data_IF_826245222669
#
_entry.id   IF_826245222669
#
_cell.length_a   1.000
_cell.length_b   1.000
_cell.length_c   1.000
_cell.angle_alpha   90.00
_cell.angle_beta   90.00
_cell.angle_gamma   90.00
#
_symmetry.space_group_name_H-M   'P 1'
#
loop_
_entity.id
_entity.type
_entity.pdbx_description
1 polymer ?
#
# COMPACT_ATOMS: atom_id res chain seq x y z
N UNK A 1 -18.28 28.63 -0.47
CA UNK A 1 -19.18 29.18 -1.21
C UNK A 1 -20.47 28.57 -0.37
N UNK A 2 -21.55 29.78 -0.05
CA UNK A 2 -23.02 29.10 0.83
C UNK A 2 -24.09 28.12 -0.39
N UNK A 3 -24.59 27.18 0.34
CA UNK A 3 -25.40 26.48 -1.17
C UNK A 3 -26.38 27.13 -2.09
N UNK A 4 -26.80 28.17 -1.28
CA UNK A 4 -27.52 29.50 -2.35
C UNK A 4 -26.62 30.10 -3.31
N UNK A 5 -25.29 30.26 -3.21
CA UNK A 5 -24.67 30.68 -4.27
C UNK A 5 -24.80 29.77 -5.89
N UNK A 6 -24.54 28.15 -4.99
CA UNK A 6 -24.65 27.04 -6.34
C UNK A 6 -25.92 26.92 -6.79
N UNK A 7 -27.36 27.39 -6.35
CA UNK A 7 -28.01 27.80 -6.74
C UNK A 7 -28.39 28.70 -7.73
N UNK A 8 -27.86 30.09 -7.45
CA UNK A 8 -27.55 30.98 -8.58
C UNK A 8 -26.57 30.74 -10.00
N UNK A 9 -25.53 30.08 -9.69
CA UNK A 9 -24.78 29.53 -10.67
C UNK A 9 -25.66 28.76 -11.30
N UNK A 10 -26.13 27.93 -11.43
CA UNK A 10 -27.21 26.82 -12.11
C UNK A 10 -28.07 27.10 -12.73
N UNK A 11 -28.35 27.97 -12.18
CA UNK A 11 -30.19 29.14 -12.98
C UNK A 11 -29.26 29.90 -13.81
N UNK A 12 -28.15 30.26 -13.83
CA UNK A 12 -27.02 31.33 -14.75
C UNK A 12 -26.48 30.38 -15.97
N UNK A 13 -27.13 29.04 -16.17
CA UNK A 13 -26.22 28.20 -16.71
C UNK A 13 -24.72 27.79 -16.79
N UNK A 14 -24.16 28.24 -15.09
CA UNK A 14 -22.55 28.54 -15.15
C UNK A 14 -22.58 27.16 -14.16
N UNK A 15 -21.58 25.94 -14.76
CA UNK A 15 -21.47 24.63 -14.16
C UNK A 15 -20.13 24.91 -13.29
N UNK A 16 -20.44 24.98 -11.81
CA UNK A 16 -19.71 24.95 -10.20
C UNK A 16 -18.49 24.22 -10.40
N UNK A 17 -17.57 23.89 -10.60
CA UNK A 17 -17.00 22.56 -10.16
C UNK A 17 -16.23 22.81 -8.90
N UNK A 18 -16.58 22.10 -7.62
CA UNK A 18 -16.20 22.41 -6.65
C UNK A 18 -14.98 21.10 -6.02
N UNK A 19 -14.33 21.70 -6.02
CA UNK A 19 -13.36 20.16 -5.33
C UNK A 19 -14.28 19.49 -4.20
N UNK A 20 -13.80 18.16 -4.79
CA UNK A 20 -14.68 16.96 -3.90
C UNK A 20 -13.45 16.86 -2.63
N UNK A 21 -14.56 17.49 -1.84
CA UNK A 21 -13.55 17.48 -0.25
C UNK A 21 -14.37 15.97 0.45
N UNK A 22 -12.66 15.33 0.55
CA UNK A 22 -13.08 13.68 0.62
C UNK A 22 -13.70 13.68 2.03
N UNK A 23 -14.73 13.35 2.17
CA UNK A 23 -14.98 13.29 3.93
C UNK A 23 -14.19 12.15 4.27
N UNK A 24 -13.42 13.00 5.33
CA UNK A 24 -12.48 12.02 6.12
C UNK A 24 -13.05 10.99 6.84
N UNK A 25 -12.92 9.26 6.13
CA UNK A 25 -13.65 8.41 7.05
C UNK A 25 -13.48 8.31 7.88
N UNK A 26 -14.35 8.35 8.95
CA UNK A 26 -14.15 8.40 10.25
C UNK A 26 -12.22 6.87 10.52
N UNK A 27 -11.32 7.32 10.94
CA UNK A 27 -10.13 6.70 11.23
C UNK A 27 -10.82 6.07 12.13
N UNK A 28 -10.78 4.04 11.80
CA UNK A 28 -10.93 3.44 12.66
C UNK A 28 -9.24 3.02 13.30
N UNK A 29 -9.13 4.00 14.11
CA UNK A 29 -7.45 3.74 14.43
C UNK A 29 -7.18 2.16 15.22
N UNK A 30 -6.76 1.13 15.22
CA UNK A 30 -6.21 0.05 16.35
C UNK A 30 -6.01 0.73 17.42
N UNK A 31 -6.25 -0.18 18.45
CA UNK A 31 -5.73 0.69 20.05
C UNK A 31 -4.31 0.91 20.23
N UNK A 32 -3.72 1.87 20.55
CA UNK A 32 -2.42 2.20 20.66
C UNK A 32 -1.87 0.85 21.75
N UNK A 33 -0.48 0.58 21.05
CA UNK A 33 0.02 -0.45 21.80
C UNK A 33 0.12 -1.73 21.52
N UNK A 34 -1.00 -2.09 20.63
CA UNK A 34 -1.38 -3.91 20.55
C UNK A 34 0.20 -4.38 19.51
N UNK A 35 0.56 -5.62 19.94
CA UNK A 35 1.61 -5.89 19.68
C UNK A 35 1.03 -6.91 18.39
N UNK A 36 2.20 -7.73 17.83
CA UNK A 36 2.07 -8.48 17.09
C UNK A 36 0.92 -9.52 16.86
N UNK A 37 0.69 -10.30 17.65
CA UNK A 37 0.07 -11.18 17.68
C UNK A 37 -1.91 -11.15 17.84
N UNK A 38 -1.90 -9.69 18.75
CA UNK A 38 -2.83 -9.19 18.87
C UNK A 38 -2.98 -8.65 17.80
N UNK A 39 -2.65 -7.63 16.72
CA UNK A 39 -2.92 -7.27 15.44
C UNK A 39 -3.32 -8.12 14.58
N UNK A 40 -2.79 -9.71 14.35
CA UNK A 40 -2.56 -10.87 13.88
C UNK A 40 -3.78 -11.56 13.78
N UNK A 41 -4.49 -11.34 15.27
CA UNK A 41 -5.95 -12.03 15.93
C UNK A 41 -7.01 -11.12 15.07
N UNK A 42 -7.17 -9.60 15.46
CA UNK A 42 -8.09 -8.60 14.68
C UNK A 42 -8.07 -8.36 13.45
N UNK A 43 -7.14 -9.06 12.73
CA UNK A 43 -6.60 -9.11 11.05
C UNK A 43 -7.87 -10.25 10.82
N UNK A 44 -7.73 -11.05 11.46
CA UNK A 44 -7.93 -12.52 10.92
C UNK A 44 -9.29 -12.61 11.08
N UNK A 45 -10.14 -12.17 12.11
CA UNK A 45 -11.58 -11.84 12.93
C UNK A 45 -12.16 -10.59 11.88
N UNK A 46 -11.38 -9.65 11.43
CA UNK A 46 -12.02 -8.69 11.01
C UNK A 46 -13.09 -8.86 10.21
N UNK A 47 -14.39 -7.68 10.24
CA UNK A 47 -15.40 -7.73 9.72
C UNK A 47 -15.40 -6.52 9.66
N UNK A 48 -14.75 -5.51 9.47
CA UNK A 48 -15.02 -4.09 9.44
C UNK A 48 -15.36 -3.06 7.72
N UNK A 49 -15.02 -3.99 6.79
CA UNK A 49 -15.90 -4.19 5.19
C UNK A 49 -16.36 -5.35 4.37
N UNK A 50 -17.22 -4.73 3.61
CA UNK A 50 -17.79 -6.21 2.66
C UNK A 50 -16.42 -7.09 2.29
N UNK A 51 -15.59 -7.02 1.99
CA UNK A 51 -14.53 -7.78 1.67
C UNK A 51 -14.33 -9.33 2.42
N UNK A 52 -14.90 -9.05 3.73
CA UNK A 52 -14.95 -9.77 4.67
C UNK A 52 -15.90 -11.10 4.38
N UNK A 53 -17.13 -10.97 3.24
CA UNK A 53 -17.84 -11.85 2.73
C UNK A 53 -17.18 -12.80 1.73
N UNK A 54 -16.80 -12.54 0.92
CA UNK A 54 -16.10 -12.73 -0.18
C UNK A 54 -14.55 -13.61 -0.12
N UNK A 55 -13.62 -13.02 0.96
CA UNK A 55 -12.45 -13.36 0.93
C UNK A 55 -12.38 -15.11 1.63
N UNK A 56 -11.35 -15.90 0.98
CA UNK A 56 -11.53 -17.24 1.19
C UNK A 56 -10.78 -17.20 3.00
N UNK A 57 -9.52 -16.03 3.18
CA UNK A 57 -8.92 -15.61 4.45
C UNK A 57 -8.32 -14.48 4.23
N UNK A 58 -7.84 -14.08 5.10
CA UNK A 58 -7.08 -12.50 5.69
C UNK A 58 -5.65 -12.75 4.99
N UNK A 59 -5.33 -12.10 4.47
CA UNK A 59 -3.42 -12.05 4.19
C UNK A 59 -2.86 -10.84 5.04
N UNK A 60 -2.51 -11.14 6.42
CA UNK A 60 -1.31 -10.43 6.98
C UNK A 60 -0.52 -9.83 6.67
N UNK A 61 0.52 -10.78 6.38
CA UNK A 61 1.81 -10.11 5.97
C UNK A 61 2.96 -11.45 6.45
N UNK A 62 3.83 -11.28 5.66
CA UNK A 62 5.12 -12.19 5.70
C UNK A 62 6.12 -11.40 5.72
N UNK A 63 7.66 -12.37 7.12
CA UNK A 63 8.61 -12.08 6.46
C UNK A 63 9.36 -11.61 7.97
N UNK A 64 10.79 -10.90 8.13
CA UNK A 64 11.45 -10.18 9.03
C UNK A 64 9.91 -9.48 9.58
N UNK A 65 10.18 -9.59 10.72
CA UNK A 65 9.39 -8.56 11.75
C UNK A 65 9.95 -7.07 11.91
N UNK A 66 11.50 -7.61 12.19
CA UNK A 66 12.59 -6.42 12.28
C UNK A 66 13.29 -5.91 10.92
N UNK A 67 12.53 -6.16 10.29
CA UNK A 67 12.67 -5.63 8.31
C UNK A 67 13.00 -4.39 8.11
N UNK A 68 14.77 -4.08 7.62
CA UNK A 68 14.77 -2.43 7.27
C UNK A 68 14.29 -2.06 6.34
N UNK A 69 13.93 -3.11 5.37
CA UNK A 69 13.13 -2.81 4.19
C UNK A 69 11.34 -3.34 4.47
N UNK A 70 10.66 -2.66 4.30
CA UNK A 70 9.16 -3.36 4.15
C UNK A 70 8.72 -2.62 2.93
N UNK A 71 7.91 -4.14 2.02
CA UNK A 71 7.21 -4.06 1.08
C UNK A 71 6.21 -4.05 1.02
N UNK A 72 5.43 -2.79 0.29
CA UNK A 72 3.96 -2.73 0.65
C UNK A 72 3.22 -2.56 -0.88
N UNK A 73 2.14 -3.92 -1.08
CA UNK A 73 1.48 -3.93 -1.79
C UNK A 73 0.13 -3.27 -1.46
N UNK A 74 -0.70 -3.53 -2.93
CA UNK A 74 -2.34 -3.14 -2.73
C UNK A 74 -3.07 -3.78 -2.22
N UNK A 75 -3.54 -5.08 -2.58
CA UNK A 75 -3.93 -5.90 -2.01
C UNK A 75 -3.96 -7.50 -2.25
N UNK A 76 -4.64 -8.48 -1.85
CA UNK A 76 -4.13 -10.12 -2.24
C UNK A 76 -5.00 -10.36 -3.63
N UNK A 77 -4.54 -10.78 -4.30
CA UNK A 77 -5.27 -11.89 -5.64
C UNK A 77 -5.74 -12.75 -5.00
N UNK A 78 -5.79 -13.71 -6.33
CA UNK A 78 -7.10 -15.33 -5.93
C UNK A 78 -5.68 -15.95 -5.29
N UNK A 79 -4.37 -15.85 -5.37
CA UNK A 79 -3.46 -17.41 -5.11
C UNK A 79 -3.07 -16.54 -3.69
N UNK A 80 -2.82 -15.54 -3.60
CA UNK A 80 -2.59 -15.02 -2.02
C UNK A 80 -3.78 -15.20 -1.10
N UNK A 81 -4.52 -15.18 -1.48
CA UNK A 81 -6.54 -15.56 -0.56
C UNK A 81 -6.21 -16.75 -0.64
N UNK A 82 -5.81 -17.65 -1.82
CA UNK A 82 -5.96 -19.41 -1.38
C UNK A 82 -5.30 -19.58 -0.36
N UNK A 83 -3.90 -18.64 -0.03
CA UNK A 83 -2.25 -19.20 0.83
C UNK A 83 -2.50 -18.64 2.02
N UNK A 84 -2.91 -17.30 1.71
CA UNK A 84 -2.68 -16.41 3.00
C UNK A 84 -1.40 -15.89 3.17
N UNK A 85 -0.92 -15.72 1.75
CA UNK A 85 0.33 -14.97 2.43
C UNK A 85 0.73 -14.00 0.93
N UNK A 86 0.97 -12.74 0.99
CA UNK A 86 1.31 -11.85 0.05
C UNK A 86 2.08 -12.37 -0.94
N UNK A 87 2.24 -11.63 -2.03
CA UNK A 87 2.38 -12.04 -3.58
C UNK A 87 3.48 -13.50 -3.37
N UNK A 88 2.42 -14.13 -3.58
CA UNK A 88 2.80 -16.21 -3.71
C UNK A 88 2.65 -16.17 -5.50
N UNK A 89 1.83 -15.65 -6.23
CA UNK A 89 1.91 -15.80 -7.53
C UNK A 89 2.28 -15.11 -8.44
N UNK A 90 2.14 -15.12 -9.87
CA UNK A 90 3.43 -14.32 -10.53
C UNK A 90 4.35 -13.41 -10.56
N UNK A 91 3.52 -12.52 -10.33
CA UNK A 91 3.67 -11.06 -10.05
C UNK A 91 4.58 -11.24 -8.44
N UNK A 92 4.72 -11.29 -7.16
CA UNK A 92 5.10 -12.65 -6.34
C UNK A 92 6.88 -12.90 -6.70
N UNK A 93 6.71 -13.70 -7.94
CA UNK A 93 7.86 -14.29 -8.18
C UNK A 93 8.63 -13.39 -9.12
N UNK A 94 8.56 -12.26 -9.58
CA UNK A 94 8.87 -11.41 -10.28
C UNK A 94 9.40 -10.33 -9.33
N UNK A 95 8.72 -9.98 -7.93
CA UNK A 95 8.37 -9.28 -6.62
C UNK A 95 9.99 -9.58 -5.68
N UNK A 96 10.25 -11.41 -5.45
CA UNK A 96 11.09 -12.00 -5.63
C UNK A 96 12.58 -12.01 -6.52
N UNK A 97 12.25 -11.91 -7.50
CA UNK A 97 13.69 -11.69 -8.67
C UNK A 97 14.32 -10.56 -8.15
N UNK A 98 13.24 -9.74 -8.19
CA UNK A 98 13.45 -8.13 -8.07
C UNK A 98 14.12 -7.20 -6.67
N UNK A 99 13.52 -8.46 -5.54
CA UNK A 99 14.76 -8.43 -4.32
C UNK A 99 16.27 -8.76 -3.75
N UNK A 100 16.06 -9.98 -5.11
CA UNK A 100 17.28 -10.56 -4.84
C UNK A 100 18.33 -9.89 -5.92
N UNK A 101 17.76 -9.23 -6.76
CA UNK A 101 18.55 -8.36 -7.64
C UNK A 101 19.29 -7.19 -6.63
N UNK A 102 18.51 -7.00 -5.90
CA UNK A 102 18.47 -5.60 -4.99
C UNK A 102 19.57 -6.17 -3.67
N UNK A 103 19.57 -7.30 -3.42
CA UNK A 103 20.73 -8.00 -2.49
C UNK A 103 19.72 -8.78 -1.35
N UNK A 104 18.59 -8.81 -1.40
CA UNK A 104 17.38 -9.29 0.17
C UNK A 104 17.03 -10.40 -0.81
N UNK A 105 17.09 -11.47 0.59
CA UNK A 105 16.17 -12.36 0.33
C UNK A 105 14.82 -12.01 0.92
N UNK A 106 13.50 -12.83 0.32
CA UNK A 106 12.39 -13.03 0.83
C UNK A 106 12.17 -12.32 1.95
N UNK A 107 13.18 -13.37 2.74
CA UNK A 107 12.83 -13.45 4.60
C UNK A 107 13.32 -12.59 4.84
N UNK A 108 14.37 -11.60 4.67
CA UNK A 108 15.01 -10.41 5.16
C UNK A 108 13.91 -8.99 5.13
N UNK A 109 13.24 -9.22 3.86
CA UNK A 109 12.43 -8.22 4.19
C UNK A 109 10.80 -8.17 4.65
N UNK A 110 10.26 -7.19 5.28
CA UNK A 110 8.38 -7.29 5.39
C UNK A 110 7.61 -6.98 4.36
N UNK A 111 6.90 -8.30 4.02
CA UNK A 111 5.91 -7.68 2.78
C UNK A 111 4.50 -8.08 3.69
N UNK A 112 3.52 -6.32 3.05
CA UNK A 112 2.11 -6.77 3.24
C UNK A 112 1.63 -5.52 2.07
N UNK A 113 0.28 -5.90 1.93
CA UNK A 113 -0.45 -4.90 1.49
C UNK A 113 -1.11 -4.19 2.08
N UNK A 114 -1.87 -3.17 1.62
CA UNK A 114 -3.04 -1.72 2.21
C UNK A 114 -3.88 -2.71 2.83
N UNK A 115 -4.86 -3.58 1.67
CA UNK A 115 -5.70 -4.25 2.29
C UNK A 115 -5.45 -5.88 2.71
N UNK A 116 -5.93 -6.24 3.70
CA UNK A 116 -5.97 -7.78 4.23
C UNK A 116 -6.84 -8.92 3.66
N UNK A 117 -7.74 -8.39 2.81
CA UNK A 117 -8.58 -8.98 2.41
C UNK A 117 -8.75 -8.66 0.03
N UNK A 118 -9.07 -9.88 -0.31
CA UNK A 118 -8.73 -9.65 -1.52
C UNK A 118 -9.72 -9.07 -2.21
N UNK A 119 -10.30 -8.23 -2.78
CA UNK A 119 -11.51 -7.58 -3.87
C UNK A 119 -12.04 -8.64 -4.93
N UNK A 120 -13.39 -8.56 -5.04
CA UNK A 120 -14.06 -9.15 -6.12
C UNK A 120 -13.25 -9.09 -7.21
N UNK A 121 -12.98 -10.31 -7.97
CA UNK A 121 -12.72 -10.15 -9.37
C UNK A 121 -11.21 -9.16 -8.89
N UNK A 122 -10.94 -9.19 -8.21
CA UNK A 122 -9.31 -8.02 -8.09
C UNK A 122 -9.41 -6.78 -8.68
N UNK A 123 -10.74 -6.24 -8.37
CA UNK A 123 -10.96 -4.25 -8.55
C UNK A 123 -10.18 -3.68 -7.85
N UNK A 124 -9.79 -2.68 -8.19
CA UNK A 124 -9.19 -1.58 -7.15
C UNK A 124 -10.06 -1.82 -6.07
N UNK A 125 -9.32 -1.33 -4.66
CA UNK A 125 -10.07 -1.01 -3.24
C UNK A 125 -10.85 0.42 -3.62
N UNK A 126 -12.11 0.46 -2.99
CA UNK A 126 -12.78 1.80 -2.64
C UNK A 126 -12.17 2.23 -1.41
N UNK A 127 -12.07 3.75 -1.65
CA UNK A 127 -11.59 4.41 -0.37
C UNK A 127 -11.67 3.89 0.84
N UNK A 128 -13.34 3.07 1.22
CA UNK A 128 -13.91 3.01 2.65
C UNK A 128 -13.00 1.77 2.84
N UNK A 129 -13.20 0.96 2.07
CA UNK A 129 -11.93 -0.24 2.22
C UNK A 129 -10.95 -0.08 2.98
N UNK A 130 -9.99 1.01 1.92
CA UNK A 130 -8.50 1.12 2.26
C UNK A 130 -8.67 1.53 3.30
N UNK A 131 -9.54 2.61 3.37
CA UNK A 131 -9.86 3.46 4.79
C UNK A 131 -9.85 2.65 6.01
N UNK A 132 -10.48 1.60 5.89
CA UNK A 132 -11.04 0.72 7.05
C UNK A 132 -9.73 -0.27 7.51
N UNK A 133 -9.30 -0.53 6.65
CA UNK A 133 -7.52 -1.32 6.52
C UNK A 133 -6.30 -0.75 6.91
N UNK A 134 -6.04 0.32 6.41
CA UNK A 134 -5.36 1.25 6.31
C UNK A 134 -4.64 1.03 7.95
N UNK A 135 -5.42 1.21 9.08
CA UNK A 135 -4.88 1.15 10.18
C UNK A 135 -4.07 -0.14 10.38
N UNK A 136 -4.47 -0.77 10.15
CA UNK A 136 -3.71 -2.25 10.33
C UNK A 136 -1.68 -2.06 9.71
N UNK A 137 -2.14 -1.75 8.64
CA UNK A 137 -0.62 -1.25 7.68
C UNK A 137 -0.11 -0.54 8.81
N UNK A 138 -0.10 0.80 8.87
CA UNK A 138 0.14 1.53 10.14
C UNK A 138 0.48 1.27 11.13
N UNK A 139 -0.05 0.20 11.97
CA UNK A 139 0.22 -0.55 12.92
C UNK A 139 1.63 -1.65 13.17
N UNK A 140 1.48 -2.10 11.29
CA UNK A 140 2.63 -3.01 10.97
C UNK A 140 3.65 -2.44 10.75
N UNK A 141 3.95 -0.70 10.43
CA UNK A 141 4.81 -0.12 9.95
C UNK A 141 5.57 0.25 11.26
N UNK A 142 4.66 0.54 12.44
CA UNK A 142 5.13 0.77 13.57
C UNK A 142 5.80 -0.32 14.42
N UNK A 143 5.24 -1.43 14.20
CA UNK A 143 5.65 -2.47 14.69
C UNK A 143 7.28 -3.21 14.08
N UNK A 144 7.03 -2.91 12.84
CA UNK A 144 8.56 -2.87 12.06
C UNK A 144 9.64 -2.52 12.33
N UNK A 145 9.33 -1.16 12.49
CA UNK A 145 10.44 0.17 12.17
C UNK A 145 11.06 0.37 11.26
N UNK A 146 10.83 0.21 10.26
CA UNK A 146 11.81 -0.18 8.86
C UNK A 146 12.33 0.97 8.54
N UNK A 147 13.60 1.21 8.23
CA UNK A 147 14.27 2.17 7.38
C UNK A 147 13.83 2.43 6.11
N UNK A 148 13.36 1.83 5.57
CA UNK A 148 12.82 2.30 3.91
C UNK A 148 11.16 1.23 3.70
N UNK A 149 10.45 1.90 3.32
CA UNK A 149 9.26 1.39 2.63
C UNK A 149 9.58 1.70 0.99
N UNK A 150 9.28 0.30 0.14
CA UNK A 150 8.95 0.11 -0.93
C UNK A 150 7.54 -0.31 -1.52
N UNK A 151 6.57 0.73 -2.22
CA UNK A 151 5.42 0.98 -2.52
C UNK A 151 5.31 0.17 -3.74
N UNK A 152 4.86 -1.01 -3.93
CA UNK A 152 5.06 -2.03 -5.45
C UNK A 152 3.06 -1.53 -5.80
N UNK A 153 3.20 -0.39 -7.04
CA UNK A 153 2.21 0.16 -7.71
C UNK A 153 1.12 1.68 -7.30
N UNK A 154 0.55 1.62 -7.88
CA UNK A 154 -0.26 3.22 -7.70
C UNK A 154 -1.00 2.79 -6.34
N UNK A 155 -1.75 1.89 -6.44
CA UNK A 155 -2.75 2.12 -5.42
C UNK A 155 -2.36 1.90 -3.91
N UNK A 156 -0.84 1.43 -4.09
CA UNK A 156 -0.02 1.31 -2.52
C UNK A 156 0.26 2.47 -2.43
N UNK A 157 1.23 3.29 -2.87
CA UNK A 157 1.12 4.35 -2.53
C UNK A 157 0.70 5.45 -2.74
N UNK A 158 -0.84 5.67 -3.05
CA UNK A 158 -1.48 6.74 -3.25
C UNK A 158 -2.44 6.42 -2.12
N UNK A 159 -2.49 5.20 -1.26
CA UNK A 159 -3.34 4.86 0.00
C UNK A 159 -2.41 5.21 0.91
N UNK A 160 -0.89 4.82 1.19
CA UNK A 160 0.36 5.03 2.11
C UNK A 160 0.30 6.77 2.19
N UNK A 161 0.92 7.70 0.98
CA UNK A 161 0.82 9.00 1.15
C UNK A 161 -0.25 9.73 0.99
N UNK A 162 -1.82 9.58 0.70
CA UNK A 162 -2.66 10.23 1.23
C UNK A 162 -2.68 11.08 -0.17
N UNK A 163 -2.25 10.66 -1.20
CA UNK A 163 -2.02 11.50 -2.72
C UNK A 163 -3.25 10.57 -3.93
N UNK A 164 -3.63 11.49 -4.64
CA UNK A 164 -4.27 11.06 -6.25
C UNK A 164 -3.35 11.03 -7.02
N UNK A 165 -1.95 11.35 -7.21
CA UNK A 165 -0.90 11.58 -8.29
C UNK A 165 -0.66 10.79 -9.08
N UNK A 166 -0.73 10.15 -10.26
CA UNK A 166 -0.35 8.99 -11.04
C UNK A 166 1.18 8.63 -10.47
N UNK A 167 1.26 7.17 -10.80
CA UNK A 167 3.04 6.31 -10.40
C UNK A 167 3.94 6.93 -11.08
N UNK A 168 3.63 7.70 -11.88
CA UNK A 168 4.71 8.15 -12.93
C UNK A 168 5.01 9.35 -12.70
N UNK A 169 4.88 10.67 -11.26
CA UNK A 169 5.04 11.22 -10.63
C UNK A 169 5.71 10.81 -9.25
N UNK A 170 4.46 9.84 -8.68
CA UNK A 170 5.15 9.34 -7.37
C UNK A 170 6.76 8.72 -7.74
N UNK A 171 6.77 7.88 -8.45
CA UNK A 171 8.07 7.31 -8.66
C UNK A 171 9.35 7.80 -8.67
N UNK A 172 10.55 7.44 -8.60
CA UNK A 172 12.00 8.12 -8.79
C UNK A 172 11.93 9.40 -7.87
N UNK A 173 11.35 9.67 -6.61
CA UNK A 173 11.32 10.26 -5.29
C UNK A 173 11.41 9.84 -4.28
N UNK A 174 11.91 10.01 -3.47
CA UNK A 174 11.83 9.79 -1.81
C UNK A 174 10.71 10.14 -1.22
N UNK A 175 9.87 10.08 -0.97
CA UNK A 175 8.45 10.43 0.34
C UNK A 175 8.86 10.20 1.55
N UNK A 176 7.64 10.67 2.10
CA UNK A 176 7.66 10.77 3.71
C UNK A 176 6.45 10.28 3.72
N UNK A 177 6.49 9.07 5.08
CA UNK A 177 5.28 8.34 5.97
C UNK A 177 5.64 8.65 7.39
N UNK A 178 5.00 9.84 7.99
CA UNK A 178 5.21 9.47 9.67
C UNK A 178 7.02 9.23 10.03
N UNK A 179 7.72 9.99 8.94
CA UNK A 179 9.22 9.64 9.54
C UNK A 179 9.59 8.90 8.72
N UNK A 180 8.81 8.13 8.34
CA UNK A 180 9.77 6.55 7.60
C UNK A 180 9.92 7.07 5.96
N UNK A 181 10.98 6.87 4.93
CA UNK A 181 11.38 7.16 4.31
C UNK A 181 10.10 6.02 2.90
N UNK A 182 9.87 6.51 1.87
CA UNK A 182 8.73 5.93 0.89
C UNK A 182 9.20 6.22 -0.52
N UNK A 183 9.74 5.21 -0.89
CA UNK A 183 9.79 5.18 -2.75
C UNK A 183 8.72 4.22 -2.92
N UNK A 184 8.26 4.66 -3.82
CA UNK A 184 7.01 4.08 -5.42
C UNK A 184 8.01 3.87 -5.99
N UNK A 185 7.34 2.22 -7.07
CA UNK A 185 7.75 1.83 -7.91
C UNK A 185 6.15 0.99 -8.71
N UNK A 186 6.77 0.69 -9.84
CA UNK A 186 5.40 -0.30 -10.95
C UNK A 186 5.11 -1.78 -10.41
N UNK A 187 3.90 -1.71 -10.29
CA UNK A 187 3.30 -3.09 -9.45
C UNK A 187 3.86 -4.20 -10.07
N UNK A 188 4.69 -5.34 -9.87
CA UNK A 188 5.27 -6.47 -10.57
C UNK A 188 4.14 -7.12 -11.47
N UNK A 189 2.95 -6.65 -11.07
CA UNK A 189 2.01 -7.34 -12.35
C UNK A 189 1.64 -6.57 -13.86
N UNK A 190 1.97 -5.13 -13.12
CA UNK A 190 2.37 -4.22 -14.46
C UNK A 190 3.65 -4.61 -15.26
N UNK A 191 4.29 -4.96 -14.83
CA UNK A 191 5.96 -4.87 -15.72
C UNK A 191 5.64 -6.19 -16.01
N UNK A 192 5.28 -7.56 -16.21
CA UNK A 192 5.08 -8.61 -16.89
C UNK A 192 4.18 -8.41 -18.11
N UNK A 193 3.47 -7.32 -17.87
CA UNK A 193 2.64 -6.83 -19.33
C UNK A 193 3.71 -6.04 -19.66
N UNK A 194 3.93 -5.17 -18.99
CA UNK A 194 4.87 -3.81 -19.78
C UNK A 194 6.81 -4.11 -19.70
N UNK A 195 7.48 -5.03 -20.12
CA UNK A 195 8.52 -5.62 -19.88
C UNK A 195 9.81 -4.04 -19.99
N UNK A 196 9.30 -3.90 -20.60
CA UNK A 196 10.62 -2.63 -20.97
C UNK A 196 10.50 -1.27 -20.01
N UNK A 197 9.53 -1.30 -19.63
CA UNK A 197 9.27 -0.88 -17.68
C UNK A 197 9.87 -1.02 -16.49
N UNK A 198 10.61 -2.03 -16.77
CA UNK A 198 11.77 -2.61 -15.73
C UNK A 198 12.59 -1.75 -15.19
N UNK A 199 13.58 -1.46 -16.10
CA UNK A 199 14.58 -0.17 -15.93
C UNK A 199 13.94 0.72 -14.85
N UNK A 200 12.74 1.40 -15.21
CA UNK A 200 12.14 2.36 -14.03
C UNK A 200 12.24 1.91 -12.95
N UNK A 201 11.74 0.26 -12.75
CA UNK A 201 11.10 0.06 -11.50
C UNK A 201 13.20 -0.49 -10.50
N UNK A 202 13.98 -0.82 -11.48
CA UNK A 202 15.01 -1.43 -10.91
C UNK A 202 15.97 0.39 -10.62
N UNK A 203 15.90 1.22 -11.18
CA UNK A 203 16.28 3.21 -10.80
C UNK A 203 15.37 3.20 -9.17
N UNK A 204 14.48 3.19 -9.33
CA UNK A 204 13.40 2.74 -8.08
C UNK A 204 14.23 1.98 -6.55
N UNK A 205 14.68 0.85 -7.18
CA UNK A 205 15.08 0.17 -6.00
C UNK A 205 16.30 0.22 -5.59
N UNK A 206 17.44 1.24 -6.93
CA UNK A 206 18.86 2.16 -6.67
C UNK A 206 18.49 2.62 -5.24
N UNK A 207 17.49 3.68 -5.91
CA UNK A 207 17.15 4.33 -4.52
C UNK A 207 16.73 4.02 -3.40
N UNK A 208 16.00 2.93 -3.31
CA UNK A 208 15.93 2.91 -2.05
C UNK A 208 17.08 2.26 -1.33
N UNK A 209 17.39 1.66 -1.92
CA UNK A 209 19.07 1.28 -1.43
C UNK A 209 19.96 2.13 -0.99
N UNK A 210 20.00 3.16 -1.82
CA UNK A 210 20.86 4.72 -1.41
C UNK A 210 19.94 5.05 -0.12
N UNK A 211 18.92 4.52 0.41
CA UNK A 211 17.97 5.48 1.40
C UNK A 211 18.81 4.63 2.38
N UNK A 212 18.85 3.24 3.06
CA UNK A 212 19.22 1.98 3.72
C UNK A 212 20.82 2.45 3.55
N UNK A 213 21.49 2.84 2.63
CA UNK A 213 22.72 2.96 3.18
C UNK A 213 23.21 3.89 4.00
N UNK A 214 22.10 5.26 3.50
CA UNK A 214 22.50 6.50 4.45
C UNK A 214 21.58 6.65 5.70
N UNK A 215 20.84 5.66 5.85
CA UNK A 215 20.07 5.51 7.55
C UNK A 215 20.89 5.19 8.57
N UNK A 216 22.08 4.86 8.47
CA UNK A 216 23.49 4.66 9.22
C UNK A 216 24.34 5.41 10.50
N UNK A 217 23.78 6.72 9.73
CA UNK A 217 24.49 7.89 10.05
C UNK A 217 23.88 8.92 11.08
N UNK A 218 23.44 8.01 12.40
CA UNK A 218 23.04 8.59 13.49
C UNK A 218 22.82 7.92 14.71
#
# INVERSE_FOLDING_TARGET
MQARQFEVLAALGVDAYVPRVRAASARVEPPPGLGWDEIAGLVRECRLCGLCETRTQTVFGTGNRRARLMVVGEAPGAEEDRQGEPFVGRAGMLLNAMLRAAGFERGEVFIANVLKCRPPNNRDPSDEEAGRCLPYLRRQIELVAPAAILCVGRIAAQRLLGTDEPIGRLRGRVHDFDGVPVIATYHPAYLLRSPGEKRKSWDDLKLALGVLAHGHST
#
